data_IF_880893455692
#
_entry.id   IF_880893455692
#
_cell.length_a   1.000
_cell.length_b   1.000
_cell.length_c   1.000
_cell.angle_alpha   90.00
_cell.angle_beta   90.00
_cell.angle_gamma   90.00
#
_symmetry.space_group_name_H-M   'P 1'
#
loop_
_entity.id
_entity.type
_entity.pdbx_description
1 polymer ?
#
# COMPACT_ATOMS: atom_id res chain seq x y z
N UNK A 1 -3.42 9.79 25.88
CA UNK A 1 -4.09 8.66 26.86
C UNK A 1 -4.86 8.04 25.45
N UNK A 2 -4.96 6.90 26.22
CA UNK A 2 -5.15 5.57 25.46
C UNK A 2 -6.48 5.71 25.24
N UNK A 3 -7.40 5.56 24.08
CA UNK A 3 -8.61 5.75 23.67
C UNK A 3 -9.76 4.48 24.12
N UNK A 4 -10.51 4.60 24.90
CA UNK A 4 -11.37 3.37 25.01
C UNK A 4 -12.72 3.27 24.82
N UNK A 5 -13.17 2.40 24.54
CA UNK A 5 -14.10 1.97 23.78
C UNK A 5 -15.86 2.92 23.97
N UNK A 6 -15.59 3.37 25.58
CA UNK A 6 -16.84 4.12 26.69
C UNK A 6 -15.90 5.47 26.27
N UNK A 7 -15.48 5.87 25.65
CA UNK A 7 -15.39 7.26 25.21
C UNK A 7 -16.23 7.45 23.89
N UNK A 8 -16.92 6.54 23.28
CA UNK A 8 -17.37 6.25 21.91
C UNK A 8 -18.74 5.36 22.03
N UNK A 9 -18.94 4.96 23.03
CA UNK A 9 -20.18 3.90 23.70
C UNK A 9 -20.71 4.16 24.82
N UNK A 10 -21.77 4.84 25.65
CA UNK A 10 -21.87 5.79 26.50
C UNK A 10 -22.44 4.57 27.63
N UNK A 11 -23.65 3.78 26.93
CA UNK A 11 -24.11 2.59 27.56
C UNK A 11 -23.38 1.16 27.20
N UNK A 12 -22.21 1.00 27.81
CA UNK A 12 -21.65 -0.04 27.41
C UNK A 12 -22.12 -1.23 28.89
N UNK A 13 -22.10 -2.45 28.33
CA UNK A 13 -22.50 -3.34 29.44
C UNK A 13 -21.76 -3.63 30.40
N UNK A 14 -22.10 -3.57 31.56
CA UNK A 14 -20.75 -3.69 32.77
C UNK A 14 -20.31 -4.97 32.98
N UNK A 15 -19.99 -6.16 32.13
CA UNK A 15 -19.44 -7.53 31.78
C UNK A 15 -18.34 -6.71 30.75
N UNK A 16 -18.63 -6.28 29.78
CA UNK A 16 -17.51 -5.93 28.88
C UNK A 16 -16.65 -5.84 29.15
N UNK A 17 -15.76 -5.62 30.56
CA UNK A 17 -14.34 -5.39 30.15
C UNK A 17 -13.71 -6.94 30.95
N UNK A 18 -15.08 -7.52 31.45
CA UNK A 18 -14.61 -9.41 31.42
C UNK A 18 -14.59 -10.18 29.97
N UNK A 19 -14.83 -9.58 28.98
CA UNK A 19 -14.92 -9.76 28.02
C UNK A 19 -13.49 -10.33 27.29
N UNK A 20 -13.43 -11.16 26.70
CA UNK A 20 -11.89 -11.40 25.81
C UNK A 20 -12.15 -10.27 24.74
N UNK A 21 -10.95 -10.02 24.01
CA UNK A 21 -11.00 -9.03 22.92
C UNK A 21 -11.56 -9.27 21.89
N UNK A 22 -11.49 -10.32 21.34
CA UNK A 22 -12.09 -10.86 20.18
C UNK A 22 -14.29 -10.50 20.41
N UNK A 23 -14.27 -10.92 21.21
CA UNK A 23 -15.66 -10.53 21.80
C UNK A 23 -15.85 -9.01 22.17
N UNK A 24 -15.05 -8.27 22.76
CA UNK A 24 -14.68 -6.71 22.88
C UNK A 24 -15.01 -6.18 21.41
N UNK A 25 -14.79 -6.64 20.25
CA UNK A 25 -14.27 -6.05 19.52
C UNK A 25 -15.53 -6.19 18.60
N UNK A 26 -16.12 -7.36 18.26
CA UNK A 26 -17.77 -7.58 17.95
C UNK A 26 -18.81 -6.95 18.74
N UNK A 27 -18.61 -6.61 19.97
CA UNK A 27 -19.63 -5.76 20.92
C UNK A 27 -19.31 -4.26 19.98
N UNK A 28 -17.93 -3.68 20.38
CA UNK A 28 -17.68 -2.46 19.90
C UNK A 28 -17.76 -1.99 18.68
N UNK A 29 -17.50 -3.10 17.26
CA UNK A 29 -18.25 -3.06 15.73
C UNK A 29 -19.90 -2.59 16.20
N UNK A 30 -20.55 -3.70 16.22
CA UNK A 30 -22.07 -3.18 16.12
C UNK A 30 -22.58 -2.51 16.97
N UNK A 31 -22.49 -1.71 18.46
CA UNK A 31 -22.63 -0.64 18.93
C UNK A 31 -22.37 0.52 18.22
N UNK A 32 -20.96 0.42 17.76
CA UNK A 32 -20.69 1.74 16.74
C UNK A 32 -21.81 1.97 15.52
N UNK A 33 -22.14 0.75 14.99
CA UNK A 33 -23.04 1.03 13.80
C UNK A 33 -24.31 1.54 14.17
N UNK A 34 -24.53 0.62 15.52
CA UNK A 34 -25.76 1.22 16.25
C UNK A 34 -26.03 2.94 16.20
N UNK A 35 -24.90 3.29 16.86
CA UNK A 35 -24.90 5.10 17.34
C UNK A 35 -24.95 5.79 16.29
N UNK A 36 -23.50 5.20 15.06
CA UNK A 36 -23.32 6.23 14.21
C UNK A 36 -23.28 5.72 12.62
N UNK A 37 -24.23 4.73 12.46
CA UNK A 37 -23.94 4.22 11.36
C UNK A 37 -22.88 3.61 10.60
N UNK A 38 -22.66 3.77 9.40
CA UNK A 38 -21.01 4.05 8.43
C UNK A 38 -20.88 1.96 8.13
N UNK A 39 -19.62 1.94 8.48
CA UNK A 39 -19.33 0.51 7.59
C UNK A 39 -18.37 0.17 8.38
N UNK A 40 -18.22 -1.12 9.03
CA UNK A 40 -17.31 -1.77 9.39
C UNK A 40 -16.72 -2.86 8.49
N UNK A 41 -15.52 -2.76 8.76
CA UNK A 41 -14.18 -3.28 7.64
C UNK A 41 -13.32 -4.07 8.09
N UNK A 42 -13.06 -5.48 8.07
CA UNK A 42 -11.95 -6.10 8.61
C UNK A 42 -10.42 -5.74 8.28
N UNK A 43 -9.37 -5.56 9.02
CA UNK A 43 -8.17 -4.83 8.25
C UNK A 43 -7.31 -5.57 7.46
N UNK A 44 -7.97 -6.96 7.34
CA UNK A 44 -7.13 -8.10 6.23
C UNK A 44 -8.08 -7.72 5.05
N UNK A 45 -9.21 -6.52 4.50
CA UNK A 45 -9.72 -6.51 3.49
C UNK A 45 -8.85 -5.31 2.62
N UNK A 46 -8.50 -5.66 1.97
CA UNK A 46 -7.74 -4.21 0.83
C UNK A 46 -8.73 -3.94 -0.08
N UNK A 47 -9.36 -2.44 0.54
CA UNK A 47 -10.16 -1.98 -0.38
C UNK A 47 -9.20 -1.22 -1.81
N UNK A 48 -9.68 -1.73 -3.32
CA UNK A 48 -8.75 -1.34 -4.28
C UNK A 48 -9.68 -0.14 -4.45
N UNK A 49 -10.81 -0.25 -4.55
CA UNK A 49 -12.10 1.75 -4.92
C UNK A 49 -11.99 2.01 -3.50
N UNK A 50 -12.93 3.27 -3.81
CA UNK A 50 -13.47 3.92 -2.52
C UNK A 50 -14.56 3.42 -2.33
N UNK A 51 -15.05 2.90 -1.05
CA UNK A 51 -16.32 2.95 -0.98
C UNK A 51 -17.89 4.09 -1.34
N UNK A 52 -17.26 5.10 -1.63
CA UNK A 52 -18.21 6.22 -1.49
C UNK A 52 -19.91 5.50 -2.37
N UNK A 53 -19.65 4.78 -3.67
CA UNK A 53 -20.50 4.82 -4.19
C UNK A 53 -21.44 3.20 -3.59
N UNK A 54 -20.65 2.60 -2.68
CA UNK A 54 -21.82 2.01 -1.59
C UNK A 54 -22.67 3.21 -0.63
N UNK A 55 -21.93 3.95 0.32
CA UNK A 55 -23.17 4.79 0.40
C UNK A 55 -24.23 5.62 -0.65
N UNK A 56 -24.09 5.67 -1.40
CA UNK A 56 -24.87 6.40 -2.79
C UNK A 56 -26.33 5.50 -2.85
N UNK A 57 -26.12 4.11 -2.61
CA UNK A 57 -27.09 3.13 -2.19
C UNK A 57 -27.53 3.25 -1.02
N UNK A 58 -27.28 4.06 -0.35
CA UNK A 58 -28.35 3.91 0.90
C UNK A 58 -29.20 4.85 0.46
N UNK A 59 -29.90 5.57 -0.25
CA UNK A 59 -31.25 6.08 -0.52
C UNK A 59 -32.25 5.04 -1.14
N UNK A 60 -31.94 3.87 -1.58
CA UNK A 60 -32.26 2.84 -2.41
C UNK A 60 -32.32 1.70 -1.51
N UNK A 61 -31.04 1.32 -0.43
CA UNK A 61 -31.28 0.35 0.37
C UNK A 61 -30.85 0.53 2.11
N UNK A 62 -31.14 -0.12 2.63
CA UNK A 62 -31.29 -0.24 4.03
C UNK A 62 -29.39 -0.35 4.65
N UNK A 63 -29.04 -1.60 4.22
CA UNK A 63 -27.47 -2.19 3.78
C UNK A 63 -27.08 -2.30 3.08
N UNK A 64 -25.58 -1.78 2.67
CA UNK A 64 -24.94 -1.95 1.61
C UNK A 64 -23.85 -3.11 1.72
N UNK A 65 -23.56 -4.13 0.80
CA UNK A 65 -21.82 -4.44 0.87
C UNK A 65 -21.97 -5.29 2.16
N UNK A 66 -22.23 -6.28 2.23
CA UNK A 66 -22.03 -7.80 3.29
C UNK A 66 -21.72 -8.92 2.17
N UNK A 67 -20.81 -9.61 3.17
CA UNK A 67 -20.07 -10.86 2.46
C UNK A 67 -21.22 -12.03 2.26
N UNK A 68 -21.01 -13.14 1.31
CA UNK A 68 -21.35 -14.31 1.13
C UNK A 68 -21.04 -15.32 1.23
N UNK A 69 -21.40 -16.32 1.99
CA UNK A 69 -20.62 -17.73 2.31
C UNK A 69 -21.84 -19.22 0.82
N UNK A 70 -21.39 -19.82 0.37
CA UNK A 70 -22.18 -20.93 -0.19
C UNK A 70 -22.89 -21.59 0.50
N UNK A 71 -22.77 -21.24 1.95
CA UNK A 71 -23.12 -22.22 2.69
C UNK A 71 -24.01 -22.03 3.43
N UNK A 72 -25.05 -20.72 2.56
CA UNK A 72 -26.37 -20.49 3.46
C UNK A 72 -26.61 -19.28 4.17
N UNK A 73 -25.73 -19.01 4.64
CA UNK A 73 -26.05 -17.12 5.40
C UNK A 73 -25.58 -16.23 4.31
N UNK A 74 -26.80 -15.42 4.14
CA UNK A 74 -27.03 -14.42 3.56
C UNK A 74 -26.47 -12.70 4.27
N UNK A 75 -25.25 -12.79 5.63
CA UNK A 75 -24.41 -11.83 6.08
C UNK A 75 -23.20 -11.70 6.38
N UNK A 76 -22.13 -11.77 5.74
CA UNK A 76 -21.27 -12.11 6.43
C UNK A 76 -20.66 -10.77 7.09
N UNK A 77 -19.96 -11.43 8.42
CA UNK A 77 -19.56 -10.22 10.04
C UNK A 77 -18.35 -9.88 9.75
N UNK A 78 -17.50 -9.92 8.81
CA UNK A 78 -16.25 -9.30 9.01
C UNK A 78 -16.16 -8.24 7.55
N UNK A 79 -17.40 -8.08 7.20
CA UNK A 79 -17.72 -6.53 6.48
C UNK A 79 -19.16 -6.45 6.75
N UNK A 80 -19.38 -5.22 6.94
CA UNK A 80 -20.80 -5.00 7.93
C UNK A 80 -21.06 -3.25 6.83
N UNK A 81 -22.34 -3.67 6.47
CA UNK A 81 -22.51 -2.00 5.84
C UNK A 81 -21.83 -1.77 4.85
N UNK A 82 -22.29 -0.18 4.23
CA UNK A 82 -22.81 1.07 4.64
C UNK A 82 -23.67 0.66 5.34
N UNK A 83 -24.31 1.28 6.61
CA UNK A 83 -26.20 1.27 7.02
C UNK A 83 -26.08 2.64 8.09
N UNK A 84 -27.64 2.92 8.16
CA UNK A 84 -27.69 4.33 8.53
C UNK A 84 -27.68 3.79 10.35
N UNK A 85 -27.73 5.05 10.99
CA UNK A 85 -27.56 5.03 12.44
C UNK A 85 -28.69 4.30 12.55
N UNK A 86 -28.74 3.60 13.81
CA UNK A 86 -30.18 2.84 14.69
C UNK A 86 -31.14 2.34 13.80
N UNK A 87 -30.15 1.80 12.70
CA UNK A 87 -30.80 0.40 11.87
C UNK A 87 -31.13 -1.06 12.78
N UNK A 88 -32.58 -1.10 12.58
CA UNK A 88 -33.48 -1.98 13.08
C UNK A 88 -32.65 -3.18 13.68
N UNK A 89 -31.46 -3.80 12.74
CA UNK A 89 -30.78 -4.28 12.96
C UNK A 89 -29.88 -4.59 14.06
N UNK A 90 -29.60 -3.49 14.12
CA UNK A 90 -27.87 -3.11 15.51
C UNK A 90 -28.92 -2.72 16.34
N UNK A 91 -30.02 -1.71 16.40
CA UNK A 91 -30.58 -1.52 17.26
C UNK A 91 -31.08 -2.95 18.18
N UNK A 92 -31.55 -4.18 17.74
CA UNK A 92 -31.43 -5.50 18.12
C UNK A 92 -30.60 -6.18 18.38
N UNK A 93 -29.66 -5.85 18.30
CA UNK A 93 -27.87 -5.74 18.58
C UNK A 93 -27.65 -5.67 19.47
N UNK A 94 -27.55 -4.80 20.19
CA UNK A 94 -27.67 -3.22 21.47
C UNK A 94 -28.51 -4.66 22.61
N UNK A 95 -29.76 -4.86 21.88
CA UNK A 95 -30.80 -4.99 23.17
C UNK A 95 -30.25 -6.38 23.59
N UNK A 96 -30.16 -7.40 22.42
CA UNK A 96 -29.91 -8.86 22.56
C UNK A 96 -28.61 -9.04 23.23
N UNK A 97 -27.57 -8.16 22.70
CA UNK A 97 -26.28 -8.28 23.73
C UNK A 97 -26.05 -8.13 24.90
N UNK A 98 -27.26 -6.98 25.54
CA UNK A 98 -26.81 -6.77 26.76
C UNK A 98 -27.71 -7.96 27.30
N UNK A 99 -28.86 -8.45 26.59
CA UNK A 99 -29.49 -9.85 27.38
C UNK A 99 -28.92 -10.82 27.31
N UNK A 100 -28.17 -11.03 26.66
CA UNK A 100 -27.07 -12.15 26.62
C UNK A 100 -25.97 -12.00 28.08
N UNK A 101 -25.29 -10.69 27.81
CA UNK A 101 -24.10 -10.68 28.75
C UNK A 101 -24.52 -10.46 29.98
N UNK A 102 -25.87 -9.97 30.50
CA UNK A 102 -26.63 -10.11 31.90
C UNK A 102 -27.06 -11.76 32.31
N UNK A 103 -27.64 -12.03 31.37
CA UNK A 103 -27.92 -14.03 31.56
C UNK A 103 -26.93 -14.76 31.94
N UNK A 104 -25.22 -14.46 31.06
CA UNK A 104 -23.84 -15.49 31.28
C UNK A 104 -23.25 -14.77 32.38
N UNK A 105 -23.37 -13.46 32.38
CA UNK A 105 -22.25 -12.86 33.66
C UNK A 105 -23.13 -13.08 34.46
N UNK A 106 -24.17 -13.52 35.93
CA UNK A 106 -24.37 -13.62 36.56
C UNK A 106 -23.45 -13.26 38.09
N UNK A 107 -22.04 -14.04 38.15
CA UNK A 107 -21.46 -13.63 38.73
C UNK A 107 -20.45 -12.67 38.31
N UNK A 108 -20.00 -11.54 39.37
CA UNK A 108 -19.23 -10.57 39.37
C UNK A 108 -17.77 -11.13 39.14
N UNK A 109 -17.20 -12.33 39.53
CA UNK A 109 -15.93 -13.12 38.95
C UNK A 109 -15.58 -13.72 38.13
N UNK A 110 -16.95 -13.86 37.17
CA UNK A 110 -16.81 -14.82 36.14
C UNK A 110 -15.67 -13.97 35.40
N UNK A 111 -15.20 -14.91 34.47
CA UNK A 111 -14.08 -14.65 32.99
C UNK A 111 -15.20 -14.67 31.80
N UNK A 112 -14.80 -14.62 30.49
CA UNK A 112 -15.60 -14.37 29.58
C UNK A 112 -16.22 -16.06 29.24
N UNK A 113 -17.55 -16.20 29.16
CA UNK A 113 -18.36 -17.79 28.99
C UNK A 113 -18.66 -17.57 27.93
N UNK A 114 -18.91 -16.46 26.84
CA UNK A 114 -19.32 -17.07 25.62
C UNK A 114 -18.29 -17.61 24.94
N UNK A 115 -19.48 -18.80 23.70
CA UNK A 115 -18.85 -18.98 23.08
C UNK A 115 -18.52 -18.20 21.02
N UNK A 116 -17.38 -18.11 20.52
CA UNK A 116 -17.26 -17.71 19.48
C UNK A 116 -18.39 -17.04 18.90
N UNK A 117 -19.51 -17.63 18.82
CA UNK A 117 -20.26 -16.96 17.83
C UNK A 117 -21.85 -16.14 18.61
N UNK A 118 -21.87 -16.53 20.32
CA UNK A 118 -22.50 -16.27 20.86
C UNK A 118 -22.84 -14.43 20.51
N UNK A 119 -22.01 -13.72 20.93
CA UNK A 119 -22.20 -12.12 20.76
C UNK A 119 -22.34 -11.40 19.23
N UNK A 120 -21.86 -11.86 18.21
CA UNK A 120 -21.96 -11.65 17.08
C UNK A 120 -23.11 -12.09 16.09
N UNK A 121 -22.43 -13.29 15.63
CA UNK A 121 -23.46 -14.54 14.27
C UNK A 121 -24.71 -14.68 14.63
N UNK A 122 -24.41 -14.72 16.48
CA UNK A 122 -26.16 -15.76 16.66
C UNK A 122 -26.75 -14.81 17.21
N UNK A 123 -26.98 -13.40 17.35
CA UNK A 123 -27.70 -12.00 17.51
C UNK A 123 -27.94 -11.75 15.83
N UNK A 124 -27.11 -11.70 15.04
CA UNK A 124 -27.33 -10.68 13.89
C UNK A 124 -27.99 -11.27 13.00
N UNK A 125 -27.74 -12.48 12.50
CA UNK A 125 -27.83 -13.45 11.53
C UNK A 125 -29.29 -14.12 11.19
N UNK A 126 -29.59 -14.49 12.31
CA UNK A 126 -31.52 -14.65 12.67
C UNK A 126 -32.19 -13.49 12.41
N UNK A 127 -31.96 -12.06 13.03
CA UNK A 127 -32.59 -11.01 13.12
C UNK A 127 -32.28 -10.35 11.53
N UNK A 128 -31.66 -10.60 11.10
CA UNK A 128 -31.18 -10.13 8.96
C UNK A 128 -32.31 -11.12 8.43
N UNK A 129 -31.93 -12.27 8.67
CA UNK A 129 -33.14 -12.96 7.61
C UNK A 129 -34.45 -12.55 8.17
N UNK A 130 -34.71 -12.78 9.22
CA UNK A 130 -36.52 -12.13 9.54
C UNK A 130 -36.95 -10.31 8.81
N UNK A 131 -35.79 -9.57 8.82
CA UNK A 131 -35.76 -8.31 8.72
C UNK A 131 -36.46 -8.01 6.95
N UNK A 132 -35.39 -9.32 6.12
CA UNK A 132 -35.62 -9.57 4.64
C UNK A 132 -36.41 -10.20 4.34
N UNK A 133 -36.92 -11.41 4.88
CA UNK A 133 -38.35 -12.28 4.54
C UNK A 133 -39.82 -10.70 5.22
N UNK A 134 -39.55 -10.08 5.93
CA UNK A 134 -40.62 -9.69 6.30
C UNK A 134 -40.53 -8.36 5.12
N UNK A 135 -39.71 -8.05 4.19
CA UNK A 135 -39.47 -7.08 3.98
C UNK A 135 -39.73 -5.46 4.15
N UNK A 136 -39.35 -5.53 5.59
CA UNK A 136 -38.82 -4.47 6.65
C UNK A 136 -37.38 -4.13 6.57
N UNK A 137 -36.75 -4.71 5.77
CA UNK A 137 -35.46 -3.47 5.52
C UNK A 137 -34.66 -4.20 3.88
N UNK A 138 -34.01 -3.28 3.18
CA UNK A 138 -33.77 -3.76 1.76
C UNK A 138 -31.93 -3.57 1.75
N UNK A 139 -31.74 -4.87 1.26
CA UNK A 139 -30.40 -4.89 1.07
C UNK A 139 -29.41 -5.54 -0.22
N UNK A 140 -28.34 -4.84 -0.20
CA UNK A 140 -27.76 -4.60 -1.95
C UNK A 140 -26.32 -5.23 -1.33
N UNK A 141 -26.42 -6.34 -1.87
CA UNK A 141 -24.84 -7.69 -2.18
C UNK A 141 -23.72 -6.32 -2.62
N UNK A 142 -23.05 -6.37 -2.45
CA UNK A 142 -21.56 -6.73 -3.57
C UNK A 142 -20.65 -7.59 -3.04
N UNK A 143 -20.72 -8.33 -4.37
CA UNK A 143 -19.65 -9.67 -4.48
C UNK A 143 -18.34 -8.75 -4.84
N UNK A 144 -17.01 -9.27 -4.15
CA UNK A 144 -15.95 -8.64 -4.59
C UNK A 144 -15.51 -9.37 -5.52
N UNK A 145 -14.42 -9.15 -6.73
CA UNK A 145 -14.23 -9.10 -7.96
C UNK A 145 -13.80 -10.98 -7.46
N UNK A 146 -13.96 -12.20 -8.26
CA UNK A 146 -13.71 -13.35 -8.15
C UNK A 146 -12.31 -13.92 -8.89
N UNK A 147 -12.36 -12.99 -9.29
CA UNK A 147 -11.10 -12.95 -10.16
C UNK A 147 -10.27 -11.54 -10.25
N UNK A 148 -8.60 -11.52 -10.09
CA UNK A 148 -8.00 -10.34 -9.79
C UNK A 148 -8.27 -9.48 -11.34
N UNK A 149 -8.25 -10.39 -12.47
CA UNK A 149 -8.58 -8.99 -13.39
C UNK A 149 -10.14 -7.85 -13.26
N UNK A 150 -11.21 -8.47 -12.64
CA UNK A 150 -12.19 -7.44 -12.28
C UNK A 150 -11.86 -6.33 -11.51
N UNK A 151 -10.81 -6.15 -11.19
CA UNK A 151 -10.29 -5.52 -9.94
C UNK A 151 -9.82 -3.81 -10.59
N UNK A 152 -9.06 -3.91 -11.82
CA UNK A 152 -9.27 -2.79 -12.62
C UNK A 152 -10.29 -1.52 -13.15
N UNK A 153 -10.57 -0.74 -12.33
CA UNK A 153 -11.17 0.38 -12.90
C UNK A 153 -10.18 1.46 -13.20
N UNK A 154 -10.07 2.25 -14.17
CA UNK A 154 -9.37 3.20 -14.45
C UNK A 154 -10.06 4.63 -14.25
N UNK A 155 -10.87 4.40 -13.52
CA UNK A 155 -11.56 5.98 -13.00
C UNK A 155 -11.10 6.08 -11.41
N UNK A 156 -10.90 7.84 -11.30
CA UNK A 156 -10.22 8.26 -10.37
C UNK A 156 -11.27 8.40 -9.33
N UNK A 157 -11.19 8.29 -8.12
CA UNK A 157 -12.43 8.64 -7.31
C UNK A 157 -12.63 9.45 -6.71
N UNK A 158 -13.77 10.06 -6.26
CA UNK A 158 -14.46 11.51 -5.71
C UNK A 158 -13.60 13.17 -5.95
N UNK A 159 -14.46 13.67 -5.32
CA UNK A 159 -14.30 14.96 -5.72
C UNK A 159 -13.51 15.93 -4.91
N UNK A 160 -12.50 16.94 -5.39
CA UNK A 160 -11.10 17.14 -5.45
C UNK A 160 -11.19 18.53 -4.58
N UNK A 161 -10.24 18.25 -3.38
CA UNK A 161 -10.24 19.53 -2.75
C UNK A 161 -8.98 20.13 -3.29
N UNK A 162 -8.81 21.41 -3.47
CA UNK A 162 -7.86 22.14 -3.78
C UNK A 162 -6.51 21.54 -3.89
N UNK A 163 -5.87 21.44 -2.79
CA UNK A 163 -4.67 20.69 -2.61
C UNK A 163 -4.28 19.10 -3.32
N UNK A 164 -5.65 18.31 -3.53
CA UNK A 164 -5.50 16.99 -4.18
C UNK A 164 -6.08 17.49 -5.48
N UNK A 165 -6.45 18.60 -5.88
CA UNK A 165 -6.49 18.92 -7.40
C UNK A 165 -5.55 19.11 -8.23
N UNK A 166 -4.32 19.85 -6.95
CA UNK A 166 -2.80 20.25 -7.41
C UNK A 166 -2.17 18.27 -7.49
N UNK A 167 -2.08 18.16 -6.54
CA UNK A 167 -1.63 16.71 -6.07
C UNK A 167 -1.74 15.68 -7.96
N UNK A 168 -3.08 15.61 -8.10
CA UNK A 168 -3.70 15.48 -9.55
C UNK A 168 -3.22 15.86 -10.56
N UNK A 169 -2.86 17.21 -10.64
CA UNK A 169 -2.67 17.70 -11.54
C UNK A 169 -0.98 17.78 -11.96
N UNK A 170 -0.72 17.15 -10.83
CA UNK A 170 0.85 16.74 -10.96
C UNK A 170 1.35 15.58 -11.84
N UNK A 171 2.10 15.60 -12.88
CA UNK A 171 3.01 14.65 -13.66
C UNK A 171 4.23 13.80 -12.69
N UNK A 172 4.19 13.14 -12.48
CA UNK A 172 5.19 12.08 -11.79
C UNK A 172 5.28 10.41 -12.58
N UNK A 173 6.33 10.61 -13.22
CA UNK A 173 6.76 9.41 -14.07
C UNK A 173 7.16 8.30 -13.19
N UNK A 174 7.30 7.33 -13.35
CA UNK A 174 8.12 6.24 -12.68
C UNK A 174 8.47 5.04 -13.66
N UNK A 175 9.78 5.43 -13.43
CA UNK A 175 11.06 4.06 -13.97
C UNK A 175 10.95 3.22 -12.79
N UNK A 176 10.28 1.90 -13.24
CA UNK A 176 10.53 0.88 -12.73
C UNK A 176 11.80 -0.32 -13.06
N UNK A 177 12.89 -0.53 -12.11
CA UNK A 177 13.19 -1.55 -12.93
C UNK A 177 13.14 -2.96 -12.45
N UNK A 178 13.03 -4.04 -13.24
CA UNK A 178 12.89 -5.48 -12.72
C UNK A 178 13.94 -5.82 -11.84
N UNK A 179 14.13 -5.89 -10.50
CA UNK A 179 14.72 -5.80 -9.96
C UNK A 179 14.57 -7.50 -9.32
N UNK A 180 15.17 -8.49 -10.08
CA UNK A 180 16.36 -9.61 -9.69
C UNK A 180 16.80 -9.99 -10.37
N UNK A 181 18.10 -10.16 -10.47
CA UNK A 181 19.10 -10.79 -10.56
C UNK A 181 19.88 -11.43 -9.48
N UNK A 182 19.00 -12.05 -8.89
CA UNK A 182 19.77 -13.08 -7.46
C UNK A 182 20.32 -11.61 -6.14
N UNK A 183 19.65 -12.17 -5.09
CA UNK A 183 20.19 -12.29 -3.44
C UNK A 183 21.15 -13.29 -3.76
N UNK A 184 22.58 -12.60 -2.93
CA UNK A 184 23.81 -13.58 -2.41
C UNK A 184 23.48 -14.44 -1.39
N UNK A 185 23.10 -15.70 -2.30
CA UNK A 185 23.32 -17.04 -1.34
C UNK A 185 24.25 -18.05 -2.54
N UNK A 186 25.42 -18.76 -1.99
CA UNK A 186 26.23 -19.75 -2.67
C UNK A 186 25.90 -20.55 -2.64
N UNK A 187 25.62 -21.31 -3.87
CA UNK A 187 26.19 -22.50 -4.42
C UNK A 187 25.42 -23.22 -5.49
N UNK A 188 26.20 -23.60 -6.28
CA UNK A 188 26.43 -24.23 -7.83
C UNK A 188 25.04 -24.97 -8.41
N UNK A 189 24.07 -24.00 -8.66
CA UNK A 189 23.30 -24.19 -9.79
C UNK A 189 23.38 -23.22 -10.99
N UNK A 190 24.22 -23.62 -11.84
CA UNK A 190 24.51 -23.18 -13.30
C UNK A 190 23.33 -22.21 -13.81
N UNK A 191 23.66 -21.43 -14.08
CA UNK A 191 22.97 -20.79 -15.54
C UNK A 191 21.56 -21.42 -16.01
N UNK A 192 20.05 -21.19 -15.08
CA UNK A 192 19.69 -20.72 -15.40
C UNK A 192 19.49 -19.29 -16.41
N UNK A 193 19.16 -19.40 -17.92
CA UNK A 193 19.96 -18.30 -18.96
C UNK A 193 19.13 -17.01 -18.49
N UNK A 194 20.20 -15.78 -18.35
CA UNK A 194 19.31 -14.68 -17.84
C UNK A 194 18.26 -14.12 -18.65
N UNK A 195 18.02 -14.38 -19.61
CA UNK A 195 16.45 -14.41 -20.60
C UNK A 195 15.12 -15.10 -19.97
N UNK A 196 15.71 -16.72 -19.35
CA UNK A 196 14.42 -16.96 -18.54
C UNK A 196 14.06 -16.62 -17.19
N UNK A 197 15.25 -15.84 -16.71
CA UNK A 197 14.87 -15.38 -15.47
C UNK A 197 14.01 -13.88 -15.74
N UNK A 198 14.48 -12.93 -16.87
CA UNK A 198 14.02 -11.78 -17.06
C UNK A 198 12.37 -12.15 -17.23
N UNK A 199 12.33 -12.94 -18.51
CA UNK A 199 11.10 -13.67 -18.90
C UNK A 199 9.94 -13.79 -17.46
N UNK A 200 10.29 -14.42 -16.17
CA UNK A 200 10.02 -15.04 -15.31
C UNK A 200 9.62 -14.04 -14.59
N UNK A 201 10.23 -12.96 -14.33
CA UNK A 201 10.25 -11.55 -13.77
C UNK A 201 9.05 -10.62 -14.47
N UNK A 202 9.09 -10.88 -15.84
CA UNK A 202 8.37 -9.90 -16.80
C UNK A 202 6.84 -10.63 -16.42
N UNK A 203 6.80 -12.08 -16.40
CA UNK A 203 5.58 -12.11 -16.67
C UNK A 203 4.99 -12.46 -15.03
N UNK A 204 5.58 -12.35 -13.99
CA UNK A 204 4.93 -12.21 -13.03
C UNK A 204 4.98 -11.15 -12.07
N UNK A 205 6.07 -10.57 -11.68
CA UNK A 205 6.49 -9.01 -10.63
C UNK A 205 5.90 -8.36 -11.55
N UNK A 206 6.42 -7.83 -12.89
CA UNK A 206 6.58 -6.89 -13.58
C UNK A 206 4.54 -6.83 -13.95
N UNK A 207 4.36 -8.14 -14.32
CA UNK A 207 2.70 -7.82 -14.22
C UNK A 207 2.45 -7.54 -13.51
N UNK A 208 2.49 -7.83 -12.15
CA UNK A 208 1.23 -7.70 -10.87
C UNK A 208 1.74 -5.95 -10.43
N UNK A 209 2.73 -5.48 -10.67
CA UNK A 209 3.03 -4.05 -10.99
C UNK A 209 2.17 -3.49 -12.21
N UNK A 210 2.44 -3.66 -13.58
CA UNK A 210 1.22 -3.41 -14.44
C UNK A 210 0.04 -3.28 -14.18
N UNK A 211 -0.52 -4.41 -13.51
CA UNK A 211 -1.90 -4.61 -13.18
C UNK A 211 -2.27 -3.78 -11.79
N UNK A 212 -1.53 -3.59 -11.21
CA UNK A 212 -1.76 -2.57 -9.93
C UNK A 212 -1.33 -1.33 -9.69
N UNK A 213 -0.08 -1.12 -9.30
CA UNK A 213 0.11 0.32 -8.58
C UNK A 213 0.46 1.30 -10.35
N UNK A 214 1.46 0.66 -10.78
CA UNK A 214 2.02 1.52 -12.08
C UNK A 214 0.88 1.79 -12.93
N UNK A 215 -0.26 1.62 -13.04
CA UNK A 215 -1.33 2.07 -13.71
C UNK A 215 -1.81 2.83 -13.47
N UNK A 216 -1.38 3.52 -11.91
CA UNK A 216 -1.48 4.37 -11.80
C UNK A 216 -1.46 5.96 -11.74
N UNK A 217 -0.09 5.59 -12.01
CA UNK A 217 1.30 6.92 -12.61
C UNK A 217 0.78 7.19 -13.74
N UNK A 218 1.10 8.72 -13.70
CA UNK A 218 1.01 9.64 -14.86
C UNK A 218 1.78 8.81 -16.68
N UNK A 219 2.81 8.15 -15.99
CA UNK A 219 3.52 7.59 -17.35
C UNK A 219 4.41 6.31 -16.33
N UNK A 220 4.81 5.29 -17.14
CA UNK A 220 5.64 4.61 -16.24
C UNK A 220 6.43 3.40 -17.50
N UNK A 221 7.69 3.20 -16.56
CA UNK A 221 8.30 2.28 -17.99
C UNK A 221 9.13 1.51 -17.08
N UNK A 222 8.93 0.22 -17.34
CA UNK A 222 10.03 -0.99 -17.28
C UNK A 222 11.24 -0.93 -17.83
N UNK A 223 12.44 -0.91 -17.09
CA UNK A 223 13.48 -0.91 -18.10
C UNK A 223 14.20 -2.41 -17.91
N UNK A 224 14.70 -2.86 -19.06
CA UNK A 224 15.20 -4.26 -19.87
C UNK A 224 16.30 -3.87 -20.38
N UNK A 225 17.20 -5.18 -20.52
CA UNK A 225 18.43 -5.30 -21.17
C UNK A 225 17.57 -5.78 -22.27
N UNK A 226 17.11 -6.93 -22.29
CA UNK A 226 16.98 -7.67 -23.82
C UNK A 226 15.44 -8.28 -23.55
N UNK A 227 14.40 -8.21 -24.72
CA UNK A 227 13.70 -8.67 -24.18
C UNK A 227 13.59 -10.54 -24.82
N UNK A 228 13.15 -11.58 -24.09
CA UNK A 228 13.46 -13.17 -23.95
C UNK A 228 12.78 -13.56 -25.12
N UNK A 229 13.60 -14.32 -26.10
CA UNK A 229 13.42 -14.86 -27.48
C UNK A 229 12.34 -16.19 -27.43
N UNK A 230 12.42 -17.19 -26.48
CA UNK A 230 11.83 -18.02 -26.44
C UNK A 230 10.17 -17.79 -24.91
N UNK A 231 9.43 -17.12 -25.53
CA UNK A 231 7.95 -17.09 -24.90
C UNK A 231 6.68 -17.67 -25.76
N UNK A 232 6.15 -17.96 -25.44
CA UNK A 232 4.67 -18.14 -26.03
C UNK A 232 4.14 -17.14 -27.07
N UNK A 233 2.78 -17.49 -27.70
CA UNK A 233 2.38 -16.31 -27.94
C UNK A 233 1.43 -15.13 -26.95
N UNK A 234 0.63 -15.93 -26.32
CA UNK A 234 0.06 -14.77 -24.75
C UNK A 234 1.28 -14.25 -24.01
N UNK A 235 2.51 -14.88 -23.54
CA UNK A 235 3.30 -14.03 -22.84
C UNK A 235 4.10 -13.46 -24.02
N UNK A 236 4.24 -13.37 -25.02
CA UNK A 236 4.74 -12.19 -26.25
C UNK A 236 3.73 -10.96 -26.17
N UNK A 237 2.25 -11.30 -26.17
CA UNK A 237 1.31 -10.04 -25.90
C UNK A 237 0.89 -9.33 -24.77
N UNK A 238 1.40 -10.24 -23.46
CA UNK A 238 1.27 -9.39 -22.43
C UNK A 238 2.91 -8.96 -21.91
N UNK A 239 3.98 -9.13 -22.54
CA UNK A 239 4.80 -8.14 -22.64
C UNK A 239 5.10 -6.66 -23.49
N UNK A 240 4.35 -7.29 -24.93
CA UNK A 240 4.02 -6.01 -25.84
C UNK A 240 2.86 -5.22 -25.44
N UNK A 241 1.92 -5.36 -24.44
CA UNK A 241 1.13 -4.44 -23.46
C UNK A 241 1.57 -3.80 -22.23
N UNK A 242 2.89 -3.95 -21.69
CA UNK A 242 3.83 -3.30 -21.21
C UNK A 242 4.64 -1.90 -21.55
N UNK A 243 4.89 -1.05 -21.52
CA UNK A 243 5.77 0.42 -21.21
C UNK A 243 6.84 -0.07 -21.12
N UNK A 244 7.42 -1.51 -22.12
CA UNK A 244 9.10 -1.59 -21.93
C UNK A 244 10.09 -0.41 -22.59
N UNK A 245 10.77 0.13 -22.07
CA UNK A 245 12.19 0.59 -22.10
C UNK A 245 13.20 0.04 -21.96
N UNK A 246 13.80 -0.18 -23.85
CA UNK A 246 14.93 -1.06 -24.10
C UNK A 246 15.90 -0.09 -23.74
N UNK A 247 17.00 -0.74 -22.69
CA UNK A 247 18.37 -0.21 -22.32
C UNK A 247 19.66 -1.57 -23.23
N UNK A 248 20.46 -0.59 -24.19
CA UNK A 248 21.40 -1.52 -24.73
C UNK A 248 22.81 -1.22 -24.03
N UNK A 249 24.12 -1.94 -24.10
CA UNK A 249 25.06 -2.10 -23.78
C UNK A 249 24.85 -1.99 -22.02
N UNK A 250 23.92 -3.18 -21.46
CA UNK A 250 23.95 -3.57 -20.43
C UNK A 250 24.43 -5.02 -19.91
N UNK A 251 24.77 -4.90 -18.61
CA UNK A 251 25.76 -6.62 -18.55
C UNK A 251 24.37 -7.27 -17.70
N UNK A 252 23.91 -8.03 -17.69
CA UNK A 252 22.90 -9.23 -16.70
C UNK A 252 23.78 -9.15 -15.83
N UNK A 253 22.66 -8.84 -14.49
CA UNK A 253 23.32 -9.57 -13.04
C UNK A 253 22.92 -8.28 -12.02
N UNK A 254 22.97 -8.62 -10.62
CA UNK A 254 22.61 -7.62 -9.22
C UNK A 254 23.87 -6.48 -9.49
N UNK A 255 25.33 -6.93 -10.13
CA UNK A 255 26.11 -6.24 -10.02
C UNK A 255 26.00 -5.09 -10.53
N UNK A 256 25.09 -5.04 -11.88
CA UNK A 256 25.11 -4.26 -12.49
C UNK A 256 24.34 -2.91 -12.52
N UNK A 257 23.58 -3.55 -11.08
CA UNK A 257 22.61 -1.87 -10.80
C UNK A 257 22.71 -1.11 -11.17
N UNK A 258 24.00 -0.36 -10.36
CA UNK A 258 24.35 1.09 -10.74
C UNK A 258 24.23 1.72 -12.25
N UNK A 259 24.66 0.99 -13.04
CA UNK A 259 24.90 1.67 -14.66
C UNK A 259 23.30 1.23 -14.95
N UNK A 260 22.46 0.50 -14.97
CA UNK A 260 20.92 0.07 -14.71
C UNK A 260 19.97 1.31 -14.28
N UNK A 261 20.32 1.48 -13.15
CA UNK A 261 19.45 3.23 -12.24
C UNK A 261 20.36 4.02 -13.00
N UNK A 262 21.32 4.31 -13.40
CA UNK A 262 22.26 5.46 -13.99
C UNK A 262 21.40 5.77 -15.40
N UNK A 263 21.67 4.39 -16.80
CA UNK A 263 20.90 4.87 -17.58
C UNK A 263 19.23 4.92 -17.17
N UNK A 264 18.63 4.04 -16.91
CA UNK A 264 17.51 4.46 -16.51
C UNK A 264 16.70 6.28 -16.06
N UNK A 265 17.99 6.71 -15.53
CA UNK A 265 17.80 7.91 -15.15
C UNK A 265 17.88 8.97 -16.29
N UNK A 266 19.41 8.48 -17.25
CA UNK A 266 19.84 9.21 -18.47
C UNK A 266 18.18 9.16 -19.67
N UNK A 267 17.74 7.51 -19.09
CA UNK A 267 16.48 7.29 -20.82
C UNK A 267 15.29 8.64 -20.34
N UNK A 268 15.05 8.98 -18.81
CA UNK A 268 14.57 9.99 -18.10
C UNK A 268 14.61 11.25 -18.61
N UNK A 269 15.93 11.85 -18.18
CA UNK A 269 16.26 12.92 -19.05
C UNK A 269 16.26 13.00 -20.19
N UNK A 270 16.63 12.54 -21.14
CA UNK A 270 16.34 12.62 -22.61
C UNK A 270 15.02 12.48 -22.90
N UNK A 271 13.77 11.86 -22.39
CA UNK A 271 13.17 11.43 -23.16
C UNK A 271 11.93 12.63 -22.42
N UNK A 272 12.00 12.33 -20.89
CA UNK A 272 11.04 13.12 -20.06
C UNK A 272 11.18 14.12 -18.94
N UNK A 273 12.63 14.97 -19.19
CA UNK A 273 12.88 15.84 -17.89
C UNK A 273 11.90 16.95 -18.21
N UNK A 274 11.08 17.46 -19.27
CA UNK A 274 10.41 18.50 -19.13
C UNK A 274 9.10 18.12 -19.24
N UNK A 275 8.36 16.76 -19.29
CA UNK A 275 7.15 16.71 -19.02
C UNK A 275 6.87 16.00 -17.98
N UNK A 276 7.60 16.24 -16.93
CA UNK A 276 7.50 15.63 -15.33
C UNK A 276 8.50 16.56 -14.53
N UNK A 277 7.32 16.38 -13.07
CA UNK A 277 7.99 17.36 -11.86
C UNK A 277 9.21 16.68 -10.91
N UNK A 278 8.88 14.75 -11.18
CA UNK A 278 9.25 14.08 -9.92
C UNK A 278 9.93 12.68 -10.77
N UNK A 279 10.42 12.20 -10.53
CA UNK A 279 11.13 10.91 -10.98
C UNK A 279 11.37 9.88 -10.26
N UNK A 280 10.57 9.17 -10.13
CA UNK A 280 10.84 7.80 -9.40
C UNK A 280 11.86 6.59 -9.61
N UNK A 281 12.67 5.74 -9.00
CA UNK A 281 13.05 4.88 -8.93
C UNK A 281 12.41 3.73 -7.80
N UNK A 282 11.78 2.79 -8.53
CA UNK A 282 11.10 1.75 -7.66
C UNK A 282 11.89 0.48 -8.29
N UNK A 283 11.86 -0.80 -7.54
CA UNK A 283 11.94 -2.40 -7.51
C UNK A 283 10.66 -2.90 -7.90
N UNK A 284 10.67 -4.28 -8.65
CA UNK A 284 9.86 -5.32 -8.64
C UNK A 284 8.94 -5.68 -7.69
N UNK A 285 9.37 -5.75 -6.46
CA UNK A 285 9.06 -6.06 -4.97
C UNK A 285 8.55 -4.78 -4.35
N UNK A 286 8.33 -4.13 -5.09
CA UNK A 286 8.14 -2.48 -3.93
C UNK A 286 6.47 -2.38 -4.51
N UNK A 287 5.49 -1.81 -3.33
CA UNK A 287 4.73 -1.28 -3.80
C UNK A 287 4.61 -0.11 -3.33
N UNK A 288 3.70 0.57 -4.12
CA UNK A 288 3.26 2.26 -4.19
C UNK A 288 2.12 2.97 -3.52
N UNK A 289 1.91 3.87 -3.21
CA UNK A 289 0.32 4.04 -3.00
C UNK A 289 0.68 5.47 -3.77
N UNK A 290 0.47 5.34 -5.70
CA UNK A 290 0.65 7.01 -5.87
C UNK A 290 -0.11 8.05 -5.51
N UNK A 291 -1.14 7.67 -4.76
CA UNK A 291 -1.88 9.02 -4.47
C UNK A 291 -1.21 9.51 -3.14
N UNK A 292 -0.56 8.93 -2.54
CA UNK A 292 -0.33 9.44 -1.31
C UNK A 292 1.55 9.81 -1.52
N UNK A 293 2.00 9.46 -2.30
CA UNK A 293 2.92 9.83 -3.02
C UNK A 293 3.02 11.33 -3.39
N UNK A 294 2.39 11.24 -4.60
CA UNK A 294 1.67 12.55 -5.18
C UNK A 294 1.26 13.73 -4.48
N UNK A 295 0.38 13.19 -3.13
CA UNK A 295 -0.19 13.81 -2.07
C UNK A 295 1.42 14.64 -1.04
N UNK A 296 2.20 14.02 -1.06
CA UNK A 296 3.59 14.21 -0.24
C UNK A 296 4.37 15.05 -1.30
N UNK A 297 4.64 14.88 -2.39
CA UNK A 297 4.76 15.84 -3.52
C UNK A 297 4.43 16.87 -3.80
N UNK A 298 2.96 17.42 -3.44
CA UNK A 298 2.51 18.08 -4.34
C UNK A 298 2.81 19.65 -3.24
N UNK A 299 3.68 19.43 -2.12
CA UNK A 299 3.83 20.29 -1.33
C UNK A 299 5.65 20.29 -0.93
N UNK A 300 6.43 19.80 -2.35
CA UNK A 300 7.85 19.69 -2.44
C UNK A 300 8.27 20.63 -3.91
N UNK A 301 9.25 21.47 -3.37
CA UNK A 301 10.15 22.25 -4.75
C UNK A 301 10.63 21.54 -6.09
N UNK A 302 9.73 21.36 -6.72
CA UNK A 302 10.89 20.86 -7.77
C UNK A 302 11.57 21.11 -8.92
N UNK A 303 11.49 22.71 -8.26
CA UNK A 303 12.76 23.28 -8.77
C UNK A 303 14.27 23.22 -8.19
N UNK A 304 13.94 22.99 -6.59
CA UNK A 304 15.07 22.61 -6.10
C UNK A 304 15.64 21.05 -6.34
N UNK A 305 17.15 21.47 -6.21
CA UNK A 305 17.88 19.86 -6.61
C UNK A 305 18.01 18.85 -4.99
N UNK A 306 16.45 18.28 -4.75
CA UNK A 306 15.87 17.31 -3.86
C UNK A 306 15.88 15.92 -4.34
N UNK A 307 16.25 15.59 -3.49
CA UNK A 307 15.53 13.50 -3.51
C UNK A 307 14.79 13.60 -2.31
N UNK A 308 13.82 12.82 -2.21
CA UNK A 308 13.26 11.78 -1.33
C UNK A 308 13.05 10.25 -1.30
N UNK A 309 13.16 9.60 0.04
CA UNK A 309 12.87 8.21 -0.04
C UNK A 309 13.24 7.96 1.65
N UNK A 310 13.85 7.03 1.68
CA UNK A 310 14.10 6.55 3.21
C UNK A 310 15.74 6.66 3.39
N UNK A 311 15.68 7.04 4.78
CA UNK A 311 17.33 8.34 4.66
C UNK A 311 17.94 6.90 5.71
N UNK A 312 19.26 6.77 5.10
CA UNK A 312 20.56 6.15 5.60
C UNK A 312 21.73 7.23 5.59
N UNK A 313 22.49 7.14 6.62
CA UNK A 313 23.59 8.07 7.08
C UNK A 313 24.71 6.82 7.27
N UNK A 314 25.28 5.51 6.92
CA UNK A 314 26.41 5.20 7.27
C UNK A 314 27.11 5.13 5.91
N UNK A 315 27.20 5.56 4.94
CA UNK A 315 27.62 5.31 3.27
C UNK A 315 28.67 6.76 2.85
N UNK A 316 27.04 7.38 2.92
CA UNK A 316 27.18 8.85 2.19
C UNK A 316 26.97 9.83 3.16
N UNK A 317 27.98 11.16 2.77
CA UNK A 317 28.11 12.52 3.39
C UNK A 317 26.59 12.73 3.15
N UNK A 318 25.63 13.44 3.86
CA UNK A 318 24.11 13.99 4.04
C UNK A 318 23.21 12.71 3.39
N UNK A 319 23.70 11.65 3.93
CA UNK A 319 23.01 10.55 3.87
C UNK A 319 22.61 10.32 2.18
N UNK A 320 22.04 8.85 2.01
CA UNK A 320 21.44 8.16 1.08
C UNK A 320 20.16 7.80 1.29
N UNK A 321 19.31 7.05 0.24
CA UNK A 321 17.65 6.62 0.32
C UNK A 321 17.73 5.38 0.04
N UNK A 322 17.37 4.19 0.92
CA UNK A 322 17.42 2.68 0.31
C UNK A 322 16.91 2.45 -0.69
N UNK A 323 17.31 1.69 -1.75
CA UNK A 323 17.07 1.60 -2.96
C UNK A 323 15.98 0.23 -3.38
N UNK A 324 15.45 -0.29 -2.02
CA UNK A 324 14.44 -1.29 -1.90
C UNK A 324 13.33 -0.78 -1.79
N UNK A 325 13.51 0.41 -0.89
CA UNK A 325 12.42 1.25 0.04
C UNK A 325 11.37 1.98 -1.12
N UNK A 326 12.33 2.45 -2.39
CA UNK A 326 11.95 3.23 -3.97
C UNK A 326 12.31 4.77 -3.17
N UNK A 327 13.18 5.56 -4.26
CA UNK A 327 13.36 7.21 -3.74
C UNK A 327 13.01 7.87 -5.18
N UNK A 328 13.08 9.08 -5.39
CA UNK A 328 12.47 10.06 -5.83
C UNK A 328 13.05 10.91 -6.03
N UNK A 329 13.81 11.75 -7.37
CA UNK A 329 14.13 13.08 -7.59
C UNK A 329 13.45 13.49 -8.05
N UNK A 330 13.65 15.40 -7.57
CA UNK A 330 13.14 16.22 -8.43
C UNK A 330 13.39 16.68 -9.60
N UNK A 331 13.01 17.08 -10.56
CA UNK A 331 13.23 17.95 -11.82
C UNK A 331 14.37 18.33 -12.07
N UNK A 332 14.93 18.97 -10.89
CA UNK A 332 16.29 20.22 -10.67
C UNK A 332 17.21 18.81 -10.80
N UNK A 333 17.07 17.80 -9.73
CA UNK A 333 17.85 16.74 -9.06
C UNK A 333 18.55 15.88 -10.40
N UNK A 334 17.36 15.66 -11.05
CA UNK A 334 17.59 14.48 -12.74
C UNK A 334 18.28 15.68 -13.67
N UNK A 335 18.22 16.59 -13.32
CA UNK A 335 19.00 17.29 -14.95
C UNK A 335 20.64 17.59 -14.19
N UNK A 336 20.67 18.12 -13.01
CA UNK A 336 22.18 17.86 -12.23
C UNK A 336 22.59 16.70 -12.29
N UNK A 337 21.81 15.24 -12.14
CA UNK A 337 22.16 13.74 -12.24
C UNK A 337 23.33 13.80 -13.62
N UNK A 338 22.11 14.23 -14.45
CA UNK A 338 22.28 13.73 -15.76
C UNK A 338 23.43 14.62 -16.60
N UNK A 339 23.67 15.62 -16.34
CA UNK A 339 25.04 16.71 -16.30
C UNK A 339 25.99 16.36 -16.00
N UNK A 340 25.98 15.66 -14.59
CA UNK A 340 27.28 15.11 -14.04
C UNK A 340 27.98 13.84 -14.56
N UNK A 341 27.64 13.17 -15.30
CA UNK A 341 27.93 12.40 -16.24
C UNK A 341 29.35 12.97 -16.90
N UNK A 342 28.76 14.53 -17.65
CA UNK A 342 30.05 14.41 -18.49
C UNK A 342 31.38 15.56 -17.77
N UNK A 343 30.77 15.57 -16.00
CA UNK A 343 31.94 16.75 -15.23
C UNK A 343 32.46 15.62 -14.76
N UNK A 344 34.18 16.04 -14.93
CA UNK A 344 35.37 15.10 -14.61
C UNK A 344 35.29 15.26 -12.73
N UNK A 345 34.74 16.03 -12.02
CA UNK A 345 34.88 16.21 -10.59
C UNK A 345 33.43 15.59 -9.85
N UNK A 346 32.52 15.28 -10.80
CA UNK A 346 31.31 14.58 -10.15
C UNK A 346 31.71 12.93 -9.68
N UNK A 347 31.24 12.45 -8.73
CA UNK A 347 31.34 11.05 -8.36
C UNK A 347 30.96 9.98 -8.41
N UNK A 348 30.26 10.27 -9.89
CA UNK A 348 29.47 9.32 -10.50
C UNK A 348 30.26 8.20 -10.88
N UNK A 349 30.32 7.10 -10.36
CA UNK A 349 30.22 5.70 -10.90
C UNK A 349 29.30 5.08 -12.00
N UNK A 350 30.46 4.77 -12.84
CA UNK A 350 29.86 4.07 -13.89
C UNK A 350 29.13 3.11 -14.03
N UNK A 351 29.39 1.76 -13.15
CA UNK A 351 29.21 0.64 -12.70
C UNK A 351 29.57 0.05 -10.93
N UNK A 352 28.90 -0.87 -11.12
CA UNK A 352 29.25 -1.79 -9.45
C UNK A 352 29.11 -1.08 -7.80
N UNK A 353 30.12 -1.82 -7.13
CA UNK A 353 29.27 -0.70 -5.79
C UNK A 353 27.38 -1.11 -5.20
N UNK A 354 27.54 -0.69 -4.26
CA UNK A 354 25.61 -0.47 -4.19
C UNK A 354 25.47 0.47 -4.95
N UNK A 355 24.04 0.02 -5.31
CA UNK A 355 23.28 1.09 -6.63
C UNK A 355 22.91 2.60 -5.27
N UNK A 356 21.90 2.17 -4.54
CA UNK A 356 21.35 3.20 -3.72
C UNK A 356 22.70 4.27 -2.96
N UNK A 357 23.85 3.43 -3.16
CA UNK A 357 24.91 4.66 -2.91
C UNK A 357 25.60 5.33 -3.17
N UNK A 358 25.78 4.77 -4.57
CA UNK A 358 26.33 5.26 -5.89
C UNK A 358 26.10 6.14 -6.53
N UNK A 359 24.58 5.79 -6.95
CA UNK A 359 23.82 7.09 -7.07
C UNK A 359 23.69 8.18 -5.98
N UNK A 360 23.11 8.03 -4.68
CA UNK A 360 23.12 8.89 -4.22
C UNK A 360 24.86 10.02 -4.19
N UNK A 361 26.32 9.08 -4.00
CA UNK A 361 27.21 9.73 -4.13
C UNK A 361 27.38 10.86 -5.22
N UNK A 362 26.66 10.53 -6.64
CA UNK A 362 26.67 11.24 -7.26
C UNK A 362 26.07 12.42 -7.29
N UNK A 363 24.71 11.92 -6.81
CA UNK A 363 23.99 13.11 -6.24
C UNK A 363 24.03 14.02 -5.39
N UNK A 364 24.81 14.08 -4.37
CA UNK A 364 25.69 14.68 -3.51
C UNK A 364 26.98 15.43 -4.03
N UNK A 365 27.15 14.95 -4.72
CA UNK A 365 28.84 15.23 -5.18
C UNK A 365 28.24 16.68 -6.29
N UNK A 366 27.32 16.53 -7.08
CA UNK A 366 26.92 17.93 -7.57
C UNK A 366 25.61 18.76 -6.86
N UNK A 367 25.63 18.79 -5.63
CA UNK A 367 24.99 19.90 -4.84
C UNK A 367 23.54 19.23 -4.44
N UNK A 368 23.01 18.24 -4.83
CA UNK A 368 21.26 17.51 -4.59
C UNK A 368 21.34 16.93 -3.03
N UNK A 369 20.45 17.37 -2.59
CA UNK A 369 20.10 17.14 -0.96
C UNK A 369 19.53 15.84 -0.72
N UNK A 370 19.42 15.50 0.26
CA UNK A 370 18.18 14.46 0.77
C UNK A 370 17.03 15.31 1.51
N UNK A 371 16.27 15.17 1.14
CA UNK A 371 14.92 15.51 1.74
C UNK A 371 14.38 14.88 2.34
N UNK A 372 13.94 14.93 3.84
CA UNK A 372 13.04 14.31 4.68
C UNK A 372 11.73 14.01 4.11
N UNK A 373 11.30 12.76 3.96
CA UNK A 373 10.22 12.32 3.72
C UNK A 373 9.29 11.77 4.82
N UNK A 374 9.43 12.73 6.13
CA UNK A 374 7.97 11.84 7.70
C UNK A 374 7.21 12.72 7.20
N UNK A 375 6.17 12.12 7.89
CA UNK A 375 4.61 12.83 8.17
C UNK A 375 4.50 13.87 9.55
N UNK A 376 3.97 14.99 9.24
CA UNK A 376 3.30 15.47 10.50
C UNK A 376 3.90 15.22 11.56
N UNK A 377 3.25 14.22 12.03
CA UNK A 377 4.21 12.98 13.55
C UNK A 377 5.43 12.28 12.87
N UNK A 378 6.11 12.72 12.96
CA UNK A 378 7.47 12.63 12.54
C UNK A 378 7.59 10.92 11.74
N UNK A 379 6.90 10.41 11.39
CA UNK A 379 6.22 8.62 10.73
C UNK A 379 7.26 9.11 9.34
N UNK A 380 7.66 8.08 8.75
CA UNK A 380 8.17 7.75 7.77
C UNK A 380 7.46 7.47 6.36
N UNK A 381 7.59 7.71 5.41
CA UNK A 381 6.73 7.71 3.96
C UNK A 381 7.22 6.81 3.13
N UNK A 382 8.49 5.81 3.38
CA UNK A 382 9.00 5.10 2.55
C UNK A 382 9.46 3.90 3.76
N UNK A 383 9.78 3.11 3.54
CA UNK A 383 9.69 1.71 3.72
C UNK A 383 10.58 0.20 3.08
N UNK A 384 11.75 0.56 4.19
CA UNK A 384 12.91 -0.33 3.66
C UNK A 384 12.57 -1.90 4.43
N UNK A 385 11.74 -2.76 4.45
CA UNK A 385 11.59 -3.70 4.75
C UNK A 385 10.08 -4.06 4.54
N UNK A 386 10.11 -5.33 4.27
CA UNK A 386 8.71 -6.20 4.18
C UNK A 386 7.44 -5.89 4.78
N UNK A 387 6.22 -5.96 4.36
CA UNK A 387 5.42 -5.59 4.91
C UNK A 387 5.09 -6.25 6.58
N UNK A 388 5.80 -7.75 6.59
CA UNK A 388 5.33 -8.46 8.15
C UNK A 388 6.45 -7.37 8.87
N UNK A 389 7.39 -7.24 8.60
CA UNK A 389 8.84 -7.04 9.62
C UNK A 389 7.84 -5.45 10.31
N UNK A 390 7.24 -4.42 9.14
CA UNK A 390 6.59 -3.36 9.53
C UNK A 390 5.07 -3.48 10.06
N UNK A 391 5.00 -4.77 10.36
CA UNK A 391 3.36 -5.03 10.84
C UNK A 391 3.53 -5.39 11.87
N UNK A 392 4.81 -6.28 12.30
CA UNK A 392 4.83 -6.98 13.49
C UNK A 392 5.80 -5.98 14.40
N UNK A 393 6.22 -5.03 13.52
CA UNK A 393 7.23 -3.97 14.11
C UNK A 393 8.66 -5.21 14.78
N UNK A 394 9.07 -5.77 13.74
CA UNK A 394 10.38 -6.46 13.74
C UNK A 394 11.42 -5.98 13.32
N UNK A 395 11.75 -4.73 13.59
CA UNK A 395 13.56 -3.66 13.07
C UNK A 395 14.42 -4.78 13.48
N UNK A 396 15.39 -5.14 12.17
CA UNK A 396 16.28 -5.61 12.35
C UNK A 396 17.50 -4.08 13.58
N UNK A 397 18.38 -4.29 14.39
CA UNK A 397 19.81 -3.61 15.05
C UNK A 397 19.97 -2.71 13.42
N UNK A 398 20.66 -3.30 12.82
CA UNK A 398 20.92 -2.58 11.90
C UNK A 398 19.68 -1.08 11.81
N UNK A 399 18.69 -1.71 11.27
CA UNK A 399 18.36 -0.44 11.06
C UNK A 399 18.10 0.87 11.95
N UNK A 400 17.64 0.86 13.28
CA UNK A 400 18.04 1.52 13.88
C UNK A 400 19.63 2.28 13.77
N UNK A 401 20.70 1.58 13.64
CA UNK A 401 21.56 2.01 13.68
C UNK A 401 21.95 3.29 12.47
N UNK A 402 21.45 2.36 11.04
CA UNK A 402 21.52 3.63 9.75
C UNK A 402 20.87 4.43 9.40
N UNK A 403 19.47 4.34 10.05
CA UNK A 403 17.92 5.43 9.53
C UNK A 403 18.35 6.79 10.06
N UNK A 404 18.31 7.56 9.15
CA UNK A 404 18.27 9.12 10.18
C UNK A 404 17.40 9.26 10.93
N UNK A 405 16.20 9.01 10.89
CA UNK A 405 15.23 8.85 11.59
C UNK A 405 14.78 7.57 12.51
N UNK A 406 14.88 7.80 13.61
CA UNK A 406 14.62 6.22 14.82
C UNK A 406 13.14 5.27 14.25
N UNK A 407 12.74 4.16 13.84
CA UNK A 407 11.80 3.68 13.51
C UNK A 407 10.88 3.35 15.06
N UNK A 408 9.86 4.13 14.90
CA UNK A 408 8.62 4.05 16.06
C UNK A 408 7.83 3.36 16.12
N UNK A 409 7.70 2.22 16.49
CA UNK A 409 6.78 1.15 17.30
C UNK A 409 5.43 2.51 17.61
N UNK A 410 4.10 1.81 17.18
CA UNK A 410 2.95 2.68 17.70
C UNK A 410 2.83 2.42 19.17
N UNK A 411 3.16 1.59 20.04
CA UNK A 411 3.67 1.40 21.08
C UNK A 411 4.16 3.00 21.87
N UNK A 412 5.47 3.37 20.94
CA UNK A 412 5.73 4.99 21.67
C UNK A 412 5.37 6.08 21.50
N UNK A 413 3.90 6.08 21.26
CA UNK A 413 2.94 7.09 20.97
C UNK A 413 1.60 6.99 22.03
#
# INVERSE_FOLDING_TARGET
TKATAKQYISDIHSAFDRLIPAHQADYVRCRLLEIFGGMYVDIDIIALRSFKEWYDYLTEYDIVGYSWKPDGDKIGIGTLGPVRAHHPLFVHYKNMSHTLLSRKFTNKTQNDVLQWAELLREIIVPKFHKLLEKNLTRALMFDGPTTVGQIVTRNPLRPINESVIQALNMTVPYLMYPNSMMKKSESEQQILDSTTLLANTLLTRARAVHETWASRCDKYYFICEIIPKNLTHNEIQLIKSMPIASINNTLPGYNHLTLKSRLSFHFAYEHHQNDFDWFVKADDDTYLIVENLKLFLSKQNKSEPITFGYNFKPYVPNGYHSGGASYVLSREALRRFYLANNDSKSQCQEDGGGEDIEIAKCLRSVGVLAGKSIDQHKRERFHPLDLNDHFFGNFPDWLGEYAENQPLSVSDQ
#
